data_IF_818357895647
#
_entry.id   IF_818357895647
#
_cell.length_a   1.000
_cell.length_b   1.000
_cell.length_c   1.000
_cell.angle_alpha   90.00
_cell.angle_beta   90.00
_cell.angle_gamma   90.00
#
_symmetry.space_group_name_H-M   'P 1'
#
loop_
_entity.id
_entity.type
_entity.pdbx_description
1 polymer ?
#
# COMPACT_ATOMS: atom_id res chain seq x y z
N UNK A 1 16.92 -19.63 -4.37
CA UNK A 1 16.60 -18.35 -5.22
C UNK A 1 17.65 -17.98 -6.33
N UNK A 2 17.28 -18.16 -7.64
CA UNK A 2 18.21 -17.49 -8.22
C UNK A 2 17.61 -15.93 -8.75
N UNK A 3 17.63 -15.08 -8.55
CA UNK A 3 16.88 -13.69 -9.50
C UNK A 3 18.12 -12.79 -10.61
N UNK A 4 17.56 -13.12 -11.70
CA UNK A 4 17.94 -13.25 -12.83
C UNK A 4 17.64 -11.58 -13.69
N UNK A 5 18.62 -11.03 -14.17
CA UNK A 5 18.32 -9.84 -14.82
C UNK A 5 18.11 -9.79 -16.43
N UNK A 6 16.94 -9.94 -16.84
CA UNK A 6 16.37 -10.41 -18.27
C UNK A 6 15.95 -11.53 -18.20
N UNK A 7 15.45 -12.06 -19.39
CA UNK A 7 15.33 -13.35 -19.65
C UNK A 7 16.31 -14.44 -19.95
N UNK A 8 16.27 -15.66 -19.90
CA UNK A 8 17.70 -16.12 -19.99
C UNK A 8 17.59 -16.80 -21.88
N UNK A 9 18.53 -16.69 -22.43
CA UNK A 9 18.71 -17.04 -23.53
C UNK A 9 18.06 -18.48 -24.07
N UNK A 10 16.74 -18.35 -24.52
CA UNK A 10 15.86 -19.65 -24.97
C UNK A 10 14.88 -20.06 -23.98
N UNK A 11 14.72 -18.85 -23.23
CA UNK A 11 13.32 -18.94 -22.02
C UNK A 11 12.16 -19.35 -23.24
N UNK A 12 11.32 -19.96 -22.56
CA UNK A 12 10.33 -20.51 -23.08
C UNK A 12 9.38 -20.51 -21.81
N UNK A 13 7.96 -20.19 -22.25
CA UNK A 13 6.83 -19.70 -21.38
C UNK A 13 6.30 -21.07 -21.10
N UNK A 14 6.13 -21.71 -21.97
CA UNK A 14 5.38 -22.96 -21.94
C UNK A 14 5.99 -24.15 -21.02
N UNK A 15 7.53 -23.50 -20.53
CA UNK A 15 8.37 -24.52 -19.57
C UNK A 15 7.66 -24.51 -17.93
N UNK A 16 6.69 -23.24 -17.90
CA UNK A 16 6.01 -22.83 -16.73
C UNK A 16 4.41 -23.02 -16.80
N UNK A 17 4.17 -23.16 -15.76
CA UNK A 17 2.42 -23.93 -15.52
C UNK A 17 2.07 -22.40 -15.27
N UNK A 18 2.55 -21.42 -14.93
CA UNK A 18 2.62 -19.93 -14.57
C UNK A 18 3.23 -18.88 -14.51
N UNK A 19 2.57 -17.37 -15.27
CA UNK A 19 3.53 -16.43 -15.31
C UNK A 19 2.88 -15.61 -13.73
N UNK A 20 3.59 -15.19 -13.39
CA UNK A 20 2.80 -13.78 -12.60
C UNK A 20 4.32 -12.85 -13.25
N UNK A 21 3.02 -11.94 -13.38
CA UNK A 21 3.51 -10.41 -13.47
C UNK A 21 3.85 -9.68 -12.71
N UNK A 22 5.41 -9.28 -11.70
CA UNK A 22 5.09 -8.46 -10.65
C UNK A 22 5.58 -9.24 -9.64
N UNK A 23 6.40 -8.48 -9.02
CA UNK A 23 7.15 -9.32 -7.37
C UNK A 23 6.64 -8.42 -6.60
N UNK A 24 5.77 -7.40 -6.38
CA UNK A 24 5.76 -7.20 -5.04
C UNK A 24 4.74 -8.08 -4.15
N UNK A 25 3.46 -8.13 -3.27
CA UNK A 25 3.07 -8.34 -2.76
C UNK A 25 1.57 -9.63 -3.26
N UNK A 26 1.10 -9.04 -3.96
CA UNK A 26 0.01 -10.05 -4.88
C UNK A 26 0.80 -11.26 -5.67
N UNK A 27 2.11 -10.58 -6.14
CA UNK A 27 2.36 -11.54 -7.49
C UNK A 27 3.44 -12.76 -6.38
N UNK A 28 4.17 -12.45 -5.18
CA UNK A 28 4.96 -12.95 -4.75
C UNK A 28 4.53 -13.99 -3.49
N UNK A 29 3.00 -13.78 -2.90
CA UNK A 29 2.10 -14.42 -2.45
C UNK A 29 1.39 -15.26 -3.44
N UNK A 30 0.85 -15.17 -4.26
CA UNK A 30 0.28 -15.91 -5.43
C UNK A 30 1.44 -16.85 -6.06
N UNK A 31 2.40 -16.68 -6.19
CA UNK A 31 3.65 -17.68 -6.99
C UNK A 31 4.09 -18.44 -5.59
N UNK A 32 4.69 -18.33 -4.40
CA UNK A 32 4.80 -18.66 -3.25
C UNK A 32 3.18 -20.08 -2.88
N UNK A 33 2.55 -19.40 -2.85
CA UNK A 33 1.10 -20.22 -2.84
C UNK A 33 0.64 -21.45 -3.84
N UNK A 34 0.91 -21.37 -4.94
CA UNK A 34 0.66 -22.04 -6.23
C UNK A 34 1.93 -23.38 -6.13
N UNK A 35 2.95 -22.56 -5.96
CA UNK A 35 4.65 -23.46 -6.12
C UNK A 35 4.05 -24.67 -5.15
N UNK A 36 4.40 -24.09 -3.63
CA UNK A 36 4.28 -25.09 -2.99
C UNK A 36 3.12 -26.25 -2.22
N UNK A 37 1.65 -25.29 -2.74
CA UNK A 37 0.51 -26.33 -2.85
C UNK A 37 0.18 -27.22 -3.76
N UNK A 38 -0.04 -26.67 -5.13
CA UNK A 38 0.02 -27.37 -6.31
C UNK A 38 1.12 -28.14 -7.41
N UNK A 39 2.33 -27.34 -6.89
CA UNK A 39 3.49 -27.51 -7.63
C UNK A 39 3.98 -27.20 -8.87
N UNK A 40 3.47 -26.27 -8.74
CA UNK A 40 3.55 -25.38 -10.10
C UNK A 40 4.92 -24.47 -10.34
N UNK A 41 5.21 -24.95 -11.28
CA UNK A 41 6.12 -23.79 -12.11
C UNK A 41 6.14 -23.05 -12.21
N UNK A 42 6.86 -21.66 -11.42
CA UNK A 42 5.80 -20.19 -11.52
C UNK A 42 7.86 -19.24 -12.42
N UNK A 43 6.90 -18.48 -13.41
CA UNK A 43 8.02 -17.59 -13.72
C UNK A 43 7.58 -16.46 -13.46
N UNK A 44 8.00 -15.73 -12.28
CA UNK A 44 7.61 -14.23 -11.79
C UNK A 44 8.62 -13.09 -12.83
N UNK A 45 7.78 -12.37 -13.43
CA UNK A 45 8.46 -11.08 -14.43
C UNK A 45 8.47 -10.10 -13.72
N UNK A 46 9.41 -9.22 -13.54
CA UNK A 46 9.51 -7.87 -12.88
C UNK A 46 10.34 -7.07 -13.57
N UNK A 47 9.38 -5.89 -13.70
CA UNK A 47 10.03 -5.23 -14.34
C UNK A 47 10.93 -3.89 -14.31
N UNK A 48 10.93 -3.92 -13.03
CA UNK A 48 12.27 -3.27 -12.12
C UNK A 48 13.20 -4.19 -11.85
N UNK A 49 14.54 -3.18 -11.43
CA UNK A 49 15.80 -4.11 -11.14
C UNK A 49 15.63 -5.05 -9.41
N UNK A 50 14.83 -4.79 -9.09
CA UNK A 50 14.66 -5.38 -7.67
C UNK A 50 13.67 -6.18 -7.66
N UNK A 51 12.54 -6.98 -6.72
CA UNK A 51 12.36 -7.37 -5.94
C UNK A 51 11.09 -6.30 -5.33
N UNK A 52 9.98 -7.33 -4.54
CA UNK A 52 9.69 -6.49 -3.36
C UNK A 52 8.13 -5.17 -4.05
N UNK A 53 7.79 -4.96 -4.65
CA UNK A 53 6.68 -4.06 -5.35
C UNK A 53 7.62 -2.58 -4.87
N UNK A 54 6.77 -2.07 -4.27
CA UNK A 54 6.51 -0.26 -3.64
C UNK A 54 7.60 -0.96 -2.04
N UNK A 55 6.98 -1.93 -1.65
CA UNK A 55 7.59 -2.12 -0.14
C UNK A 55 9.29 -2.64 -0.18
N UNK A 56 10.25 -2.24 -1.31
CA UNK A 56 11.29 -2.27 -1.80
C UNK A 56 12.16 -1.66 -0.22
N UNK A 57 13.08 -1.96 0.28
CA UNK A 57 14.27 -1.10 0.66
C UNK A 57 15.18 -1.95 0.95
N UNK A 58 16.74 -0.84 1.13
CA UNK A 58 17.70 -1.08 0.66
C UNK A 58 18.47 -0.36 1.91
N UNK A 59 19.88 -0.92 1.88
CA UNK A 59 20.70 0.21 3.22
C UNK A 59 21.30 0.91 2.09
N UNK A 60 21.13 2.33 2.34
CA UNK A 60 21.87 3.43 1.79
C UNK A 60 23.37 3.59 2.33
N UNK A 61 23.74 4.37 1.62
CA UNK A 61 25.50 4.85 1.89
C UNK A 61 25.97 5.11 3.09
N UNK A 62 24.96 5.54 4.27
CA UNK A 62 24.79 6.06 5.66
C UNK A 62 24.60 4.92 6.81
N UNK A 63 24.14 3.33 5.55
CA UNK A 63 23.64 2.12 6.49
C UNK A 63 22.72 2.34 6.97
N UNK A 64 21.84 3.04 6.35
CA UNK A 64 20.35 2.77 7.33
C UNK A 64 19.95 2.39 6.54
N UNK A 65 18.36 1.26 6.72
CA UNK A 65 17.58 0.26 5.71
C UNK A 65 16.29 1.27 5.52
N UNK A 66 16.57 2.12 4.70
CA UNK A 66 15.53 2.89 3.53
C UNK A 66 14.75 2.25 2.96
N UNK A 67 13.28 2.44 2.82
CA UNK A 67 12.27 2.37 1.86
C UNK A 67 12.36 2.95 0.61
N UNK A 68 12.68 2.63 -0.32
CA UNK A 68 12.74 3.51 -1.76
C UNK A 68 11.26 4.19 -2.21
N UNK A 69 10.17 3.73 -1.72
CA UNK A 69 8.66 3.94 -2.14
C UNK A 69 8.21 4.59 -1.00
N UNK A 70 8.77 5.30 -0.27
CA UNK A 70 7.97 5.51 0.90
C UNK A 70 7.46 4.55 2.28
N UNK A 71 7.69 5.10 3.29
CA UNK A 71 7.34 4.28 5.10
C UNK A 71 6.20 2.81 4.57
N UNK A 72 6.51 1.70 4.74
CA UNK A 72 6.02 0.91 4.64
C UNK A 72 5.96 -0.08 5.83
N UNK A 73 4.53 0.51 7.04
CA UNK A 73 4.73 -0.38 8.51
C UNK A 73 3.71 -1.62 8.02
N UNK A 74 4.25 -2.60 8.83
CA UNK A 74 3.86 -3.69 8.75
C UNK A 74 2.19 -3.60 9.77
N UNK A 75 1.01 -3.81 10.07
CA UNK A 75 -0.17 -4.21 10.44
C UNK A 75 -1.13 -4.73 9.85
N UNK A 76 -1.84 -5.90 10.59
CA UNK A 76 -3.02 -6.51 10.14
C UNK A 76 -3.93 -6.57 11.23
N UNK A 77 -5.09 -7.24 11.57
CA UNK A 77 -6.15 -7.64 12.19
C UNK A 77 -6.38 -9.30 12.03
N UNK A 78 -5.95 -9.82 10.61
CA UNK A 78 -6.12 -10.88 10.30
C UNK A 78 -4.94 -11.73 10.39
N UNK A 79 -5.60 -12.92 10.96
CA UNK A 79 -4.13 -13.88 11.52
C UNK A 79 -3.84 -14.75 10.22
N UNK A 80 -4.67 -14.88 9.26
CA UNK A 80 -4.21 -15.73 8.24
C UNK A 80 -2.93 -14.90 7.19
N UNK A 81 -2.99 -13.40 7.36
CA UNK A 81 -2.02 -13.14 6.98
C UNK A 81 -0.90 -12.95 7.71
N UNK A 82 -0.96 -12.64 9.20
CA UNK A 82 0.19 -12.79 10.12
C UNK A 82 0.66 -13.84 9.63
N UNK A 83 0.05 -15.26 10.07
CA UNK A 83 0.80 -16.63 10.48
C UNK A 83 1.64 -16.91 8.77
N UNK A 84 0.42 -16.36 7.71
CA UNK A 84 1.42 -16.47 6.34
C UNK A 84 2.87 -15.80 6.33
N UNK A 85 2.74 -14.51 6.32
CA UNK A 85 3.94 -13.82 6.25
C UNK A 85 5.02 -13.60 7.18
N UNK A 86 4.83 -14.57 8.76
CA UNK A 86 5.56 -14.89 9.39
C UNK A 86 6.38 -16.50 9.38
N UNK A 87 6.14 -16.61 8.46
CA UNK A 87 7.16 -18.03 7.95
C UNK A 87 7.86 -17.55 6.99
N UNK A 88 8.52 -16.23 6.99
CA UNK A 88 9.62 -15.46 5.78
C UNK A 88 10.02 -14.50 6.97
N UNK A 89 10.30 -13.95 7.38
CA UNK A 89 10.46 -13.25 8.66
C UNK A 89 10.01 -13.48 10.33
N UNK A 90 10.73 -12.73 11.11
CA UNK A 90 10.45 -12.31 12.01
C UNK A 90 10.43 -10.73 12.66
N UNK A 91 8.98 -10.56 13.24
CA UNK A 91 8.73 -9.24 13.45
C UNK A 91 9.57 -8.58 14.63
N UNK A 92 9.77 -6.95 14.18
CA UNK A 92 10.26 -6.37 15.79
C UNK A 92 8.96 -5.88 15.91
N UNK A 93 9.05 -5.55 17.44
CA UNK A 93 8.31 -4.86 18.47
C UNK A 93 8.04 -3.09 17.99
N UNK A 94 7.47 -2.82 17.15
CA UNK A 94 7.31 -1.64 16.61
C UNK A 94 6.49 -1.37 16.41
N UNK A 95 5.68 -0.26 17.47
CA UNK A 95 4.42 -0.04 17.50
C UNK A 95 4.39 1.92 16.33
N UNK A 96 3.68 1.69 15.51
CA UNK A 96 3.93 2.92 14.57
C UNK A 96 3.02 3.98 15.42
N UNK A 97 3.40 5.07 15.69
CA UNK A 97 3.04 6.94 15.70
C UNK A 97 3.37 7.59 14.57
N UNK A 98 2.30 8.62 14.40
CA UNK A 98 2.19 9.65 13.83
C UNK A 98 1.89 10.44 14.27
N UNK A 99 2.59 11.71 13.58
CA UNK A 99 2.33 12.71 14.22
C UNK A 99 2.12 14.15 13.18
N UNK A 100 0.49 15.16 13.52
CA UNK A 100 0.47 16.26 12.74
C UNK A 100 0.93 17.64 13.23
N UNK A 101 1.79 17.83 12.31
CA UNK A 101 2.19 19.44 12.55
C UNK A 101 1.00 20.33 12.24
N UNK A 102 0.69 20.81 13.05
CA UNK A 102 -0.69 21.58 12.74
C UNK A 102 -0.46 22.98 13.42
N UNK A 103 0.19 23.94 12.88
CA UNK A 103 0.36 25.40 13.01
C UNK A 103 1.61 25.53 13.99
N UNK A 104 2.48 24.39 13.56
CA UNK A 104 3.70 24.41 14.89
C UNK A 104 3.83 23.30 16.30
N UNK A 105 2.63 22.86 16.50
CA UNK A 105 2.12 21.90 17.43
C UNK A 105 1.99 20.60 17.00
N UNK A 106 2.44 19.56 17.60
CA UNK A 106 2.84 18.31 17.52
C UNK A 106 1.56 17.78 17.77
N UNK A 107 1.16 17.06 17.40
CA UNK A 107 -0.70 15.99 17.79
C UNK A 107 -0.56 14.96 17.35
N UNK A 108 -1.06 13.71 18.10
CA UNK A 108 -1.10 12.37 17.24
C UNK A 108 -2.33 11.95 16.58
N UNK A 109 -1.93 11.03 15.73
CA UNK A 109 -2.49 11.21 14.42
C UNK A 109 -2.84 9.32 14.65
N UNK A 110 -4.38 8.72 14.93
CA UNK A 110 -5.69 9.49 14.97
C UNK A 110 -5.77 10.47 16.26
N UNK A 111 -6.68 11.73 15.54
CA UNK A 111 -6.84 12.73 16.31
C UNK A 111 -7.78 11.92 17.83
N UNK A 112 -6.41 12.42 19.04
CA UNK A 112 -7.13 11.28 20.22
C UNK A 112 -7.39 12.41 21.40
N UNK A 113 -7.53 12.13 22.56
CA UNK A 113 -7.82 12.75 23.89
C UNK A 113 -6.61 13.51 23.91
N UNK A 114 -5.01 13.33 23.72
CA UNK A 114 -4.01 13.91 23.73
C UNK A 114 -4.35 15.14 23.30
N UNK A 115 -4.74 15.00 21.69
CA UNK A 115 -4.88 16.09 20.64
C UNK A 115 -6.07 16.82 20.92
N UNK A 116 -7.27 16.46 21.80
CA UNK A 116 -8.40 17.32 22.14
C UNK A 116 -7.45 18.18 23.32
N UNK A 117 -6.51 18.16 24.07
CA UNK A 117 -5.92 18.92 25.23
C UNK A 117 -5.12 19.89 24.04
N UNK A 118 -4.53 19.83 23.47
CA UNK A 118 -3.27 20.41 22.70
C UNK A 118 -4.26 21.45 21.67
N UNK A 119 -5.27 21.25 20.87
CA UNK A 119 -6.34 22.44 20.01
C UNK A 119 -6.51 22.94 21.10
N UNK A 120 -7.75 22.42 21.67
CA UNK A 120 -8.95 23.37 22.62
C UNK A 120 -8.38 23.65 23.99
N UNK A 121 -7.07 23.42 24.02
CA UNK A 121 -6.51 23.56 26.35
C UNK A 121 -7.28 22.47 27.19
N UNK A 122 -6.86 22.37 28.24
CA UNK A 122 -7.48 21.31 29.11
C UNK A 122 -8.54 21.61 30.00
N UNK A 123 -9.09 22.38 29.75
CA UNK A 123 -10.67 22.65 30.37
C UNK A 123 -11.41 22.43 28.60
N UNK A 124 -11.68 22.84 28.13
CA UNK A 124 -12.37 22.57 26.88
C UNK A 124 -12.03 21.14 26.50
N UNK A 125 -10.48 20.89 25.94
CA UNK A 125 -10.22 19.70 25.52
C UNK A 125 -11.13 18.23 26.39
N UNK A 126 -11.12 18.42 27.87
CA UNK A 126 -11.82 17.39 28.87
C UNK A 126 -13.20 17.29 28.97
N UNK A 127 -13.70 18.57 28.12
CA UNK A 127 -15.49 18.48 28.09
C UNK A 127 -15.92 17.79 26.99
N UNK A 128 -14.78 18.59 25.59
CA UNK A 128 -15.28 17.87 24.42
C UNK A 128 -14.64 16.01 24.83
N UNK A 129 -13.94 15.63 24.80
CA UNK A 129 -13.41 14.42 25.37
C UNK A 129 -14.78 13.44 26.34
N UNK A 130 -14.90 13.93 27.20
CA UNK A 130 -16.32 13.54 27.64
C UNK A 130 -17.67 13.01 26.89
N UNK A 131 -17.62 14.31 26.04
CA UNK A 131 -18.69 14.01 25.40
C UNK A 131 -19.07 13.26 24.12
N UNK A 132 -17.47 12.71 23.73
CA UNK A 132 -17.35 12.24 22.43
C UNK A 132 -17.16 10.77 23.96
N UNK A 133 -17.04 10.61 24.84
CA UNK A 133 -17.17 8.85 25.34
C UNK A 133 -18.29 8.76 25.81
N UNK A 134 -19.17 9.80 25.75
CA UNK A 134 -20.69 9.97 26.40
C UNK A 134 -21.40 9.12 25.32
N UNK A 135 -21.06 9.79 24.11
CA UNK A 135 -21.62 9.52 22.61
C UNK A 135 -21.49 8.39 21.99
N UNK A 136 -20.32 8.07 21.87
CA UNK A 136 -19.97 6.72 21.30
C UNK A 136 -19.29 5.78 21.87
N UNK A 137 -18.89 6.13 23.19
CA UNK A 137 -17.89 4.85 24.03
C UNK A 137 -16.49 5.37 24.29
N UNK A 138 -16.01 4.53 24.81
CA UNK A 138 -14.38 4.30 24.73
C UNK A 138 -13.34 3.35 23.79
N UNK A 139 -12.92 4.11 23.35
CA UNK A 139 -11.43 2.74 22.31
C UNK A 139 -12.36 2.68 21.12
N UNK A 140 -13.05 3.70 20.90
CA UNK A 140 -13.92 3.87 19.27
C UNK A 140 -13.14 4.97 18.08
N UNK A 141 -12.88 4.77 17.19
CA UNK A 141 -12.38 5.20 16.39
C UNK A 141 -14.07 5.42 15.34
N UNK A 142 -13.96 7.02 15.41
CA UNK A 142 -15.24 7.59 14.73
C UNK A 142 -15.06 8.51 13.61
N UNK A 143 -15.46 8.10 12.42
CA UNK A 143 -15.55 9.18 11.23
C UNK A 143 -15.54 10.32 11.82
N UNK A 144 -14.86 11.86 11.04
CA UNK A 144 -15.21 12.83 10.98
C UNK A 144 -17.22 13.02 10.66
N UNK A 145 -17.16 12.88 9.82
CA UNK A 145 -18.35 12.77 9.08
C UNK A 145 -19.57 11.98 10.09
N UNK A 146 -19.19 11.23 10.68
CA UNK A 146 -20.45 10.37 11.71
C UNK A 146 -20.48 11.20 12.81
N UNK A 147 -19.77 12.59 13.50
CA UNK A 147 -19.47 13.35 14.32
C UNK A 147 -20.21 14.93 13.94
N UNK A 148 -20.58 14.96 12.85
CA UNK A 148 -20.79 16.12 11.93
C UNK A 148 -22.33 15.98 11.78
N UNK A 149 -22.93 14.63 11.39
CA UNK A 149 -24.59 13.54 11.54
C UNK A 149 -25.13 14.15 13.08
N UNK A 150 -24.18 14.77 13.81
CA UNK A 150 -25.58 14.49 15.22
C UNK A 150 -25.62 15.73 15.39
N UNK A 151 -25.39 17.01 14.71
CA UNK A 151 -26.76 18.15 15.03
C UNK A 151 -25.92 18.57 16.33
N UNK A 152 -24.75 18.34 17.21
CA UNK A 152 -24.31 18.20 18.41
C UNK A 152 -23.40 19.63 18.56
N UNK A 153 -23.42 20.78 18.96
CA UNK A 153 -22.10 21.97 18.57
C UNK A 153 -21.14 21.28 18.98
N UNK A 154 -20.90 20.81 20.19
CA UNK A 154 -19.44 19.87 20.83
C UNK A 154 -18.67 19.36 19.73
N UNK A 155 -19.95 18.39 19.16
CA UNK A 155 -18.91 17.05 18.15
C UNK A 155 -18.61 17.86 16.71
N UNK A 156 -19.53 18.88 16.79
CA UNK A 156 -19.31 19.74 15.46
C UNK A 156 -18.04 20.40 15.44
N UNK A 157 -17.10 20.94 16.67
CA UNK A 157 -16.60 21.75 16.88
C UNK A 157 -15.42 21.00 16.90
N UNK A 158 -15.09 19.91 17.32
CA UNK A 158 -14.39 18.85 16.93
C UNK A 158 -14.39 17.99 15.52
N UNK A 159 -15.12 17.93 15.01
CA UNK A 159 -15.19 17.78 13.34
C UNK A 159 -14.57 18.71 12.68
N UNK A 160 -15.27 20.06 12.76
CA UNK A 160 -14.50 21.00 12.06
C UNK A 160 -13.27 21.11 12.51
N UNK A 161 -12.76 21.37 13.37
CA UNK A 161 -11.54 21.34 13.93
C UNK A 161 -10.24 20.30 12.74
N UNK A 162 -11.04 19.10 12.98
CA UNK A 162 -9.82 17.91 12.51
C UNK A 162 -10.09 17.91 11.05
N UNK A 163 -11.39 18.51 10.59
CA UNK A 163 -11.16 18.75 9.35
C UNK A 163 -10.58 19.63 8.34
N UNK A 164 -10.74 20.68 9.19
CA UNK A 164 -10.01 21.94 8.43
C UNK A 164 -8.76 21.78 8.56
N UNK A 165 -8.18 21.15 10.17
CA UNK A 165 -6.48 21.23 10.62
C UNK A 165 -5.56 20.01 10.13
N UNK A 166 -6.15 18.71 10.01
CA UNK A 166 -5.99 17.19 9.73
C UNK A 166 -5.85 16.93 8.82
N UNK A 167 -7.41 17.17 8.18
CA UNK A 167 -7.49 16.34 7.04
C UNK A 167 -7.67 17.02 5.70
N UNK A 168 -8.36 18.68 5.60
CA UNK A 168 -8.58 19.18 4.60
C UNK A 168 -7.48 19.08 3.63
N UNK A 169 -6.30 19.80 4.00
CA UNK A 169 -4.71 20.24 3.14
C UNK A 169 -3.85 19.54 3.07
N UNK A 170 -3.95 18.17 4.10
CA UNK A 170 -3.62 16.76 4.13
C UNK A 170 -3.89 15.97 2.78
N UNK A 171 -5.33 15.75 2.35
CA UNK A 171 -6.00 15.02 1.51
C UNK A 171 -5.60 15.78 0.29
N UNK A 172 -5.80 17.26 0.10
CA UNK A 172 -6.18 17.22 -0.93
C UNK A 172 -4.70 17.45 -1.26
N UNK A 173 -3.76 17.92 -0.76
CA UNK A 173 -2.18 17.73 -1.23
C UNK A 173 -1.61 15.84 -1.38
N UNK A 174 -2.13 14.91 -0.68
CA UNK A 174 -1.84 13.92 -1.15
C UNK A 174 -2.82 13.31 -2.68
N UNK A 175 -3.78 13.67 -2.25
CA UNK A 175 -4.81 13.61 -3.49
C UNK A 175 -4.81 14.35 -4.48
N UNK A 176 -4.63 15.34 -4.49
CA UNK A 176 -4.49 16.73 -6.20
C UNK A 176 -6.16 16.72 -6.03
N UNK A 177 -7.31 16.18 -5.29
CA UNK A 177 -8.58 16.54 -5.34
C UNK A 177 -9.01 17.29 -4.19
N UNK A 178 -10.02 17.84 -4.70
CA UNK A 178 -10.83 18.72 -3.61
C UNK A 178 -12.00 17.47 -2.68
N UNK A 179 -11.81 18.05 -1.45
CA UNK A 179 -12.70 17.11 -0.41
C UNK A 179 -14.11 15.84 -0.76
N UNK A 180 -14.75 16.92 -1.68
CA UNK A 180 -15.94 16.38 -2.26
C UNK A 180 -15.65 15.48 -3.99
N UNK A 181 -14.20 15.53 -4.06
CA UNK A 181 -14.39 14.82 -5.05
C UNK A 181 -13.58 13.67 -5.26
N UNK A 182 -13.42 13.04 -3.36
CA UNK A 182 -12.62 12.26 -2.80
C UNK A 182 -13.51 10.87 -2.12
N UNK A 183 -13.30 9.57 -2.45
CA UNK A 183 -14.06 8.64 -2.31
C UNK A 183 -14.44 8.55 -1.02
N UNK A 184 -15.47 8.34 -0.19
CA UNK A 184 -15.95 8.78 1.25
C UNK A 184 -14.65 7.07 1.83
N UNK A 185 -14.38 6.31 1.26
CA UNK A 185 -13.29 5.18 1.72
C UNK A 185 -11.91 5.77 1.80
N UNK A 186 -11.47 6.92 1.61
CA UNK A 186 -10.68 7.96 1.53
C UNK A 186 -10.76 8.70 2.93
N UNK A 187 -12.09 9.38 2.99
CA UNK A 187 -12.37 10.53 4.14
C UNK A 187 -12.38 9.53 5.50
N UNK A 188 -12.41 7.96 5.46
CA UNK A 188 -13.05 7.95 6.63
C UNK A 188 -11.25 6.99 7.55
N UNK A 189 -10.29 7.61 6.54
CA UNK A 189 -8.98 7.34 7.00
C UNK A 189 -8.62 8.34 8.31
N UNK A 190 -9.25 9.41 8.38
CA UNK A 190 -8.36 10.42 9.68
C UNK A 190 -9.76 9.95 10.66
N UNK A 191 -9.97 9.02 11.33
CA UNK A 191 -11.30 9.26 12.65
C UNK A 191 -10.83 9.50 13.66
N UNK A 192 -11.62 10.60 14.66
CA UNK A 192 -11.39 10.59 15.73
C UNK A 192 -11.03 9.30 16.79
N UNK A 193 -9.84 9.18 17.28
CA UNK A 193 -10.09 7.97 18.36
C UNK A 193 -10.80 8.53 19.61
N UNK A 194 -11.23 7.71 20.31
CA UNK A 194 -12.34 7.93 21.70
C UNK A 194 -11.03 7.24 22.48
N UNK A 195 -10.08 7.60 22.79
CA UNK A 195 -9.19 7.24 24.12
C UNK A 195 -7.65 7.87 23.99
N UNK A 196 -6.52 7.69 24.71
CA UNK A 196 -5.37 7.83 24.79
C UNK A 196 -4.24 7.14 24.40
N UNK A 197 -4.78 6.03 23.34
CA UNK A 197 -3.67 5.51 22.77
C UNK A 197 -3.42 5.62 21.27
N UNK A 198 -1.96 6.37 20.78
CA UNK A 198 -1.32 7.68 20.21
C UNK A 198 -0.94 6.75 19.21
N UNK A 199 -0.92 5.65 19.23
CA UNK A 199 -0.60 4.51 18.28
C UNK A 199 -1.39 4.91 16.72
N UNK A 200 -0.65 5.01 15.69
CA UNK A 200 -1.48 5.18 14.39
C UNK A 200 -2.78 4.17 14.10
N UNK A 201 -2.29 2.79 14.55
CA UNK A 201 -2.45 1.78 13.98
C UNK A 201 -3.71 1.12 15.64
N UNK A 202 -4.23 1.96 16.41
CA UNK A 202 -5.28 1.43 17.92
C UNK A 202 -5.63 0.22 17.54
N UNK A 203 -5.55 -0.62 18.79
CA UNK A 203 -6.13 -1.84 18.84
C UNK A 203 -5.56 -2.98 17.43
N UNK A 204 -4.41 -2.78 16.32
CA UNK A 204 -4.54 -3.72 15.64
C UNK A 204 -3.48 -5.15 16.57
N UNK A 205 -3.94 -6.13 16.54
CA UNK A 205 -3.44 -7.03 17.46
C UNK A 205 -1.94 -7.45 16.72
N UNK A 206 -1.81 -6.95 16.07
CA UNK A 206 -0.27 -7.22 14.94
C UNK A 206 0.42 -6.27 14.15
N UNK A 207 1.47 -5.76 14.79
CA UNK A 207 2.40 -4.18 13.79
C UNK A 207 3.68 -5.27 13.86
N UNK A 208 4.62 -4.27 13.63
CA UNK A 208 5.93 -4.56 13.90
C UNK A 208 6.43 -3.71 12.27
N UNK A 209 8.08 -4.24 12.13
CA UNK A 209 8.78 -4.12 10.95
C UNK A 209 9.34 -5.57 10.87
N UNK A 210 9.49 -5.91 9.64
CA UNK A 210 10.74 -7.06 9.02
C UNK A 210 11.61 -6.69 9.83
N UNK A 211 12.32 -8.00 10.76
CA UNK A 211 13.66 -7.77 11.04
C UNK A 211 14.60 -7.40 10.83
N UNK A 212 14.74 -8.19 9.26
CA UNK A 212 16.06 -7.44 8.69
C UNK A 212 15.06 -6.93 7.12
N UNK A 213 14.33 -6.00 7.18
CA UNK A 213 13.55 -5.46 6.14
C UNK A 213 12.74 -6.56 5.39
N UNK A 214 11.83 -5.33 4.16
CA UNK A 214 11.21 -6.16 3.72
C UNK A 214 11.51 -6.78 2.56
N UNK A 215 12.73 -6.54 1.72
CA UNK A 215 13.59 -7.16 0.45
C UNK A 215 14.08 -8.61 1.17
N UNK A 216 14.21 -8.82 2.26
CA UNK A 216 14.56 -9.93 2.72
C UNK A 216 13.26 -10.84 3.57
N UNK A 217 12.08 -10.51 3.47
CA UNK A 217 11.01 -10.91 3.78
C UNK A 217 10.75 -11.66 2.03
N UNK A 218 10.57 -10.54 1.03
CA UNK A 218 10.30 -10.96 -0.24
C UNK A 218 11.18 -12.34 -0.73
N UNK A 219 12.95 -12.00 -0.45
CA UNK A 219 13.99 -12.89 -0.73
C UNK A 219 13.48 -14.85 0.23
N UNK A 220 12.80 -14.64 1.26
CA UNK A 220 12.69 -15.66 2.06
C UNK A 220 11.06 -16.12 1.19
N UNK A 221 10.19 -15.33 0.90
CA UNK A 221 9.07 -16.16 0.21
C UNK A 221 9.08 -16.52 -1.09
N UNK A 222 10.30 -15.90 -2.41
CA UNK A 222 10.09 -16.31 -2.95
C UNK A 222 11.24 -17.72 -3.69
N UNK A 223 11.92 -17.69 -2.36
CA UNK A 223 13.31 -18.85 -2.26
C UNK A 223 12.11 -20.56 -2.09
N UNK A 224 12.06 -21.16 -3.71
CA UNK A 224 11.76 -21.66 -3.86
C UNK A 224 12.06 -22.68 -5.07
N UNK A 225 12.36 -23.91 -5.33
CA UNK A 225 12.64 -24.50 -6.51
C UNK A 225 11.82 -24.61 -7.57
N UNK A 226 11.02 -24.37 -7.32
CA UNK A 226 9.82 -24.30 -8.34
C UNK A 226 9.54 -22.64 -9.03
N UNK A 227 10.32 -21.92 -8.42
CA UNK A 227 10.03 -20.39 -8.93
C UNK A 227 11.46 -19.83 -9.54
N UNK A 228 11.11 -18.97 -10.51
CA UNK A 228 12.57 -18.22 -11.08
C UNK A 228 12.06 -17.43 -11.28
N UNK A 229 12.38 -16.10 -10.92
CA UNK A 229 12.38 -14.49 -10.55
C UNK A 229 13.02 -13.85 -11.82
N UNK A 230 12.49 -13.07 -12.50
CA UNK A 230 13.41 -12.41 -13.84
C UNK A 230 13.00 -10.76 -13.43
N UNK A 231 13.83 -10.38 -13.08
CA UNK A 231 13.97 -8.41 -13.11
C UNK A 231 14.51 -8.02 -14.74
N UNK A 232 13.94 -6.39 -14.40
CA UNK A 232 13.87 -6.40 -15.98
C UNK A 232 13.38 -6.30 -16.78
N UNK A 233 12.61 -7.25 -16.64
CA UNK A 233 11.19 -7.63 -17.92
C UNK A 233 10.28 -6.95 -17.77
N UNK A 234 10.11 -6.32 -18.78
CA UNK A 234 8.46 -5.57 -18.68
C UNK A 234 7.79 -6.87 -19.31
N UNK A 235 6.85 -7.56 -18.82
CA UNK A 235 6.04 -8.13 -19.40
C UNK A 235 4.81 -7.87 -20.53
N UNK A 236 4.53 -6.85 -20.46
CA UNK A 236 4.16 -6.08 -21.54
C UNK A 236 4.91 -6.61 -23.06
N UNK A 237 5.90 -6.70 -22.86
CA UNK A 237 6.95 -6.79 -24.37
C UNK A 237 6.17 -8.72 -24.69
N UNK A 238 6.00 -9.29 -23.69
CA UNK A 238 5.45 -10.55 -23.88
C UNK A 238 4.46 -11.44 -23.84
N UNK A 239 3.48 -10.35 -23.22
CA UNK A 239 2.12 -10.46 -23.24
C UNK A 239 0.50 -9.85 -24.02
N UNK A 240 -0.03 -10.52 -24.37
CA UNK A 240 -1.27 -9.76 -25.14
C UNK A 240 -1.94 -10.48 -25.11
N UNK A 241 -3.81 -9.77 -24.78
CA UNK A 241 -4.78 -10.86 -24.61
C UNK A 241 -5.37 -10.22 -26.33
N UNK A 242 -5.63 -11.88 -26.53
CA UNK A 242 -6.48 -11.11 -28.20
C UNK A 242 -7.33 -12.41 -28.17
N UNK A 243 -8.74 -12.66 -28.66
CA UNK A 243 -9.90 -13.19 -28.71
C UNK A 243 -9.93 -14.13 -27.75
N UNK A 244 -9.91 -13.41 -26.50
CA UNK A 244 -10.35 -14.08 -24.88
C UNK A 244 -9.26 -14.89 -24.72
N UNK A 245 -7.98 -14.77 -25.28
CA UNK A 245 -6.82 -15.90 -24.83
C UNK A 245 -5.92 -15.26 -24.24
N UNK A 246 -4.84 -15.61 -23.66
CA UNK A 246 -3.18 -15.20 -23.24
C UNK A 246 -2.72 -15.76 -24.26
N UNK A 247 -1.68 -14.95 -25.22
CA UNK A 247 -0.77 -15.21 -25.54
C UNK A 247 0.71 -14.53 -24.97
N UNK A 248 1.68 -15.28 -25.24
CA UNK A 248 3.05 -14.74 -24.64
C UNK A 248 4.05 -15.34 -26.01
N UNK A 249 4.65 -14.44 -26.16
CA UNK A 249 5.24 -14.45 -27.34
C UNK A 249 4.74 -14.64 -28.73
N UNK A 250 3.27 -14.09 -28.84
CA UNK A 250 2.52 -14.35 -30.13
C UNK A 250 2.17 -15.77 -30.10
N UNK A 251 1.85 -16.94 -29.15
CA UNK A 251 1.58 -18.06 -28.88
C UNK A 251 0.79 -17.93 -28.08
N UNK A 252 -0.23 -18.87 -27.77
CA UNK A 252 -1.58 -19.52 -27.06
C UNK A 252 -0.88 -19.77 -25.53
N UNK A 253 -0.63 -19.44 -24.70
CA UNK A 253 -0.47 -19.96 -23.64
C UNK A 253 -1.32 -20.80 -22.92
N UNK A 254 -1.37 -21.55 -22.55
CA UNK A 254 -2.16 -22.74 -21.33
C UNK A 254 -2.05 -22.67 -20.16
N UNK A 255 -0.93 -22.00 -19.31
CA UNK A 255 -0.98 -22.18 -18.07
C UNK A 255 -1.77 -20.52 -17.30
N UNK A 256 -1.48 -20.26 -16.61
CA UNK A 256 -2.28 -19.51 -15.53
C UNK A 256 -1.04 -18.19 -15.69
N UNK A 257 -1.74 -17.26 -15.63
CA UNK A 257 -1.44 -15.75 -15.55
C UNK A 257 -1.93 -15.10 -14.53
N UNK A 258 -1.19 -14.50 -13.35
CA UNK A 258 -1.29 -13.70 -12.30
C UNK A 258 -0.70 -12.05 -12.79
N UNK A 259 -1.43 -11.12 -12.74
CA UNK A 259 -1.39 -10.03 -13.31
C UNK A 259 -1.61 -8.93 -12.45
N UNK A 260 -0.49 -8.07 -11.89
CA UNK A 260 -0.06 -7.16 -10.49
C UNK A 260 -0.21 -6.06 -11.56
N UNK A 261 -0.08 -5.47 -12.65
CA UNK A 261 0.61 -4.19 -12.93
C UNK A 261 -0.73 -3.89 -13.11
N UNK A 262 -1.04 -2.02 -13.81
CA UNK A 262 -2.10 -1.48 -14.28
C UNK A 262 -2.84 -2.10 -15.48
N UNK A 263 -4.08 -2.24 -15.54
CA UNK A 263 -4.30 -2.63 -16.69
C UNK A 263 -4.91 -1.79 -17.98
N UNK A 264 -4.61 -0.83 -17.78
CA UNK A 264 -4.88 0.49 -18.84
C UNK A 264 -3.31 0.26 -19.56
N UNK A 265 -2.19 0.09 -18.82
CA UNK A 265 -0.65 0.05 -19.29
C UNK A 265 -0.38 -1.50 -20.15
N UNK A 266 -1.31 -2.34 -19.57
CA UNK A 266 -1.24 -3.60 -20.58
C UNK A 266 -2.05 -3.67 -22.09
N UNK A 267 -3.04 -2.59 -21.82
CA UNK A 267 -3.62 -1.89 -23.42
C UNK A 267 -3.13 -1.17 -23.71
N UNK A 268 -1.52 -0.94 -23.77
CA UNK A 268 -1.25 0.55 -23.77
C UNK A 268 -2.02 1.72 -24.56
N UNK A 269 -2.90 1.89 -22.82
CA UNK A 269 -3.87 3.08 -22.87
C UNK A 269 -4.75 3.21 -23.83
N UNK A 270 -5.14 2.63 -24.87
CA UNK A 270 -5.57 2.56 -25.75
C UNK A 270 -7.02 3.47 -25.79
N UNK A 271 -7.85 2.96 -24.18
CA UNK A 271 -8.77 3.76 -23.71
C UNK A 271 -9.01 4.76 -23.46
N UNK A 272 -7.46 5.52 -22.76
CA UNK A 272 -6.98 6.21 -21.98
C UNK A 272 -6.34 5.82 -20.81
N UNK A 273 -5.96 7.03 -20.21
CA UNK A 273 -4.85 6.70 -18.83
C UNK A 273 -5.76 6.56 -17.47
N UNK A 274 -5.20 5.98 -16.98
CA UNK A 274 -6.45 5.76 -15.59
C UNK A 274 -4.88 6.32 -14.61
N UNK A 275 -5.93 7.28 -13.73
CA UNK A 275 -4.96 8.08 -13.28
C UNK A 275 -4.24 7.77 -11.92
N UNK A 276 -2.97 8.06 -11.28
CA UNK A 276 -2.55 7.64 -10.35
C UNK A 276 -1.73 9.00 -9.62
N UNK A 277 -1.42 8.82 -8.56
CA UNK A 277 -0.71 9.48 -7.67
C UNK A 277 0.84 9.16 -7.48
N UNK A 278 2.08 9.97 -7.32
CA UNK A 278 3.44 9.63 -7.35
C UNK A 278 3.88 10.79 -6.25
N UNK A 279 5.05 10.35 -5.95
CA UNK A 279 5.64 10.87 -4.87
C UNK A 279 7.21 11.50 -4.94
N UNK A 280 7.74 12.49 -4.27
CA UNK A 280 9.44 12.58 -4.15
C UNK A 280 9.76 13.05 -2.90
N UNK A 281 11.27 13.28 -2.24
CA UNK A 281 11.48 13.18 -0.73
C UNK A 281 12.60 13.89 0.07
N UNK A 282 13.02 14.48 0.69
CA UNK A 282 13.81 14.70 1.98
C UNK A 282 13.38 15.23 3.14
N UNK A 283 14.76 15.24 4.39
CA UNK A 283 14.92 15.74 6.08
C UNK A 283 14.13 15.53 7.34
N UNK A 284 14.60 16.04 8.50
CA UNK A 284 14.71 15.13 9.60
C UNK A 284 13.64 15.34 10.92
N UNK A 285 13.80 14.43 11.74
CA UNK A 285 11.71 14.61 12.88
C UNK A 285 12.09 13.58 14.53
N UNK A 286 11.04 13.62 15.18
CA UNK A 286 11.38 13.61 16.34
C UNK A 286 10.88 11.48 16.55
N UNK A 287 9.91 11.04 15.58
CA UNK A 287 9.10 10.20 15.32
C UNK A 287 9.32 8.96 14.26
N UNK A 288 9.08 8.28 13.37
CA UNK A 288 8.83 7.94 12.22
C UNK A 288 8.44 8.32 11.36
N UNK A 289 7.44 9.01 11.57
CA UNK A 289 6.34 9.73 10.39
C UNK A 289 5.74 10.74 10.88
N UNK A 290 5.95 12.46 10.44
CA UNK A 290 5.10 13.51 10.80
C UNK A 290 4.56 13.69 9.36
N UNK A 291 3.41 14.34 9.68
CA UNK A 291 2.92 14.84 8.69
C UNK A 291 2.35 16.10 8.80
N UNK A 292 2.09 16.85 7.40
CA UNK A 292 2.30 18.11 7.63
C UNK A 292 1.16 18.98 6.68
N UNK A 293 0.23 18.83 8.01
CA UNK A 293 -1.35 18.66 7.73
C UNK A 293 -1.66 20.63 6.93
N UNK A 294 -1.04 21.28 7.26
CA UNK A 294 -1.67 23.07 7.27
C UNK A 294 -0.55 23.34 5.84
N UNK A 295 0.57 24.26 5.56
CA UNK A 295 0.93 24.99 4.71
C UNK A 295 1.84 24.87 3.97
N UNK A 296 2.81 23.45 4.56
CA UNK A 296 3.25 23.13 3.70
C UNK A 296 3.41 22.12 2.41
N UNK A 297 4.33 22.33 1.42
CA UNK A 297 4.16 22.01 0.06
C UNK A 297 3.91 20.48 -0.04
N UNK A 298 4.78 19.78 1.06
CA UNK A 298 5.11 18.20 0.76
C UNK A 298 4.16 17.77 1.69
N UNK A 299 3.68 16.70 2.09
CA UNK A 299 3.13 15.57 2.63
C UNK A 299 3.26 15.40 4.12
N UNK A 300 4.23 14.54 3.91
CA UNK A 300 5.19 13.90 5.25
C UNK A 300 6.35 14.02 5.19
N UNK A 301 7.33 13.67 6.41
CA UNK A 301 8.60 13.35 6.59
C UNK A 301 8.89 12.37 7.09
N UNK A 302 9.48 10.90 6.91
CA UNK A 302 9.84 10.26 7.45
C UNK A 302 11.19 9.92 8.17
N UNK A 303 11.30 9.32 9.33
CA UNK A 303 12.63 9.01 9.76
C UNK A 303 13.47 7.48 9.79
N UNK A 304 13.62 6.67 8.82
CA UNK A 304 13.51 5.31 8.95
C UNK A 304 14.34 4.82 10.35
N UNK A 305 15.51 5.00 10.80
CA UNK A 305 16.29 4.26 11.85
C UNK A 305 14.76 4.37 13.24
N UNK A 306 14.19 5.28 13.47
CA UNK A 306 12.80 5.58 14.12
C UNK A 306 12.07 3.94 13.76
N UNK A 307 11.88 3.53 12.85
CA UNK A 307 11.15 2.88 12.22
C UNK A 307 12.03 1.23 12.55
N UNK A 308 12.80 1.34 11.93
CA UNK A 308 13.87 -0.20 11.76
C UNK A 308 14.34 -0.27 13.51
N UNK A 309 14.41 0.43 14.47
CA UNK A 309 14.92 0.54 15.33
C UNK A 309 16.12 0.76 15.45
N UNK A 310 17.17 1.05 14.27
CA UNK A 310 18.90 1.16 14.46
C UNK A 310 19.06 2.37 15.12
N UNK A 311 20.81 1.80 15.59
CA UNK A 311 21.37 2.77 16.60
C UNK A 311 22.56 3.33 15.51
N UNK A 312 22.33 4.39 14.87
CA UNK A 312 23.10 4.73 14.01
C UNK A 312 23.88 6.29 14.83
N UNK A 313 25.13 6.36 15.14
CA UNK A 313 25.68 7.35 16.23
C UNK A 313 26.06 8.29 14.85
N UNK A 314 25.10 9.59 14.99
CA UNK A 314 25.80 10.67 13.54
C UNK A 314 25.27 10.48 12.32
N UNK A 315 24.32 9.44 12.55
CA UNK A 315 23.86 9.43 11.23
C UNK A 315 21.87 9.21 11.22
N UNK A 316 21.73 9.95 9.70
CA UNK A 316 20.28 8.72 9.61
C UNK A 316 20.10 9.47 8.23
N UNK A 317 19.03 8.78 7.92
CA UNK A 317 18.27 8.94 6.30
C UNK A 317 16.79 9.19 6.93
N UNK A 318 16.62 10.48 6.11
CA UNK A 318 15.13 10.67 6.00
C UNK A 318 14.38 10.65 4.65
N UNK A 319 13.38 10.93 4.32
CA UNK A 319 12.37 10.84 3.33
C UNK A 319 11.41 12.03 3.92
N UNK A 320 11.49 12.98 2.65
CA UNK A 320 10.43 14.21 2.54
C UNK A 320 9.52 13.81 1.09
N UNK A 321 7.98 13.59 1.51
CA UNK A 321 7.02 13.13 0.40
C UNK A 321 6.55 14.22 0.13
N UNK A 322 6.72 14.62 -1.32
CA UNK A 322 5.85 15.10 -2.09
C UNK A 322 4.58 14.97 -3.40
N UNK A 323 3.40 14.68 -3.14
CA UNK A 323 2.23 14.05 -4.52
C UNK A 323 2.40 15.09 -5.43
N UNK A 324 2.21 14.45 -6.47
CA UNK A 324 1.59 14.88 -7.86
C UNK A 324 0.97 14.11 -8.48
N UNK A 325 0.76 14.20 -9.53
CA UNK A 325 -0.54 13.71 -10.61
C UNK A 325 1.24 12.46 -11.37
N UNK A 326 0.55 10.92 -11.56
CA UNK A 326 1.55 10.48 -12.31
C UNK A 326 1.29 10.41 -13.75
N UNK A 327 2.42 9.91 -14.64
CA UNK A 327 2.85 10.34 -15.72
C UNK A 327 3.07 9.25 -16.52
N UNK A 328 2.12 8.57 -17.23
CA UNK A 328 2.38 6.97 -18.16
C UNK A 328 3.44 7.04 -18.36
N UNK A 329 4.16 6.14 -18.74
CA UNK A 329 5.49 5.92 -19.47
C UNK A 329 6.88 7.05 -19.12
N UNK A 330 6.48 7.62 -17.75
CA UNK A 330 7.73 8.68 -17.64
C UNK A 330 9.03 8.08 -16.52
N UNK A 331 8.73 6.55 -16.62
CA UNK A 331 9.97 6.39 -15.20
C UNK A 331 9.59 6.45 -13.97
N UNK A 332 8.23 7.36 -13.61
CA UNK A 332 7.53 7.42 -12.06
C UNK A 332 6.89 6.20 -11.83
N UNK A 333 6.72 6.34 -10.70
CA UNK A 333 5.80 4.64 -9.93
C UNK A 333 4.24 5.45 -9.53
N UNK A 334 3.29 4.11 -9.87
CA UNK A 334 2.04 4.37 -9.68
C UNK A 334 1.85 4.20 -8.29
N UNK A 335 1.43 4.95 -7.61
CA UNK A 335 1.17 4.76 -5.87
C UNK A 335 -0.14 4.16 -5.94
N UNK A 336 -1.33 5.35 -5.91
CA UNK A 336 -2.56 5.38 -5.47
C UNK A 336 -3.60 5.51 -6.62
N UNK A 337 -4.51 4.75 -6.82
CA UNK A 337 -5.57 4.88 -7.87
C UNK A 337 -6.27 6.26 -7.17
N UNK A 338 -6.48 7.29 -8.77
CA UNK A 338 -7.30 8.26 -8.32
C UNK A 338 -9.11 7.71 -8.29
N UNK A 339 -9.52 7.09 -7.86
CA UNK A 339 -10.90 6.73 -7.85
C UNK A 339 -11.90 8.05 -7.60
N UNK A 340 -12.71 8.10 -8.49
CA UNK A 340 -14.00 8.40 -8.89
C UNK A 340 -14.83 8.12 -10.27
N UNK A 341 -16.29 8.52 -9.97
CA UNK A 341 -16.97 7.66 -11.03
C UNK A 341 -16.40 7.66 -12.61
N UNK A 342 -15.76 8.80 -12.75
CA UNK A 342 -15.47 8.41 -14.37
C UNK A 342 -14.20 7.77 -14.80
N UNK A 343 -13.73 7.46 -13.68
CA UNK A 343 -12.19 6.63 -13.99
C UNK A 343 -12.50 5.46 -13.32
N UNK A 344 -13.43 4.89 -12.36
CA UNK A 344 -14.35 3.93 -12.15
C UNK A 344 -14.92 3.06 -13.63
N UNK A 345 -15.57 3.83 -14.07
CA UNK A 345 -16.38 3.17 -15.41
C UNK A 345 -15.28 3.12 -16.97
N UNK A 346 -14.04 3.39 -16.52
CA UNK A 346 -12.65 3.72 -17.37
C UNK A 346 -12.03 2.31 -16.96
N UNK A 347 -12.50 2.12 -15.75
CA UNK A 347 -11.33 0.96 -15.01
C UNK A 347 -12.58 -0.76 -15.76
N UNK A 348 -13.50 -0.72 -15.88
CA UNK A 348 -14.50 -1.47 -16.01
C UNK A 348 -14.50 -1.66 -17.14
N UNK A 349 -14.45 -0.67 -18.29
CA UNK A 349 -14.44 -1.05 -19.55
C UNK A 349 -13.07 -1.68 -20.03
N UNK A 350 -12.04 -1.84 -19.18
CA UNK A 350 -10.43 -2.32 -19.25
C UNK A 350 -10.59 -4.05 -18.63
N UNK A 351 -11.48 -3.81 -17.52
CA UNK A 351 -11.70 -5.43 -16.62
C UNK A 351 -12.57 -6.03 -17.90
N UNK A 352 -13.63 -5.39 -18.31
CA UNK A 352 -14.50 -6.52 -19.39
C UNK A 352 -13.42 -7.10 -20.14
N UNK A 353 -12.22 -6.45 -20.91
CA UNK A 353 -11.67 -6.88 -21.80
C UNK A 353 -10.77 -8.29 -21.51
N UNK A 354 -10.69 -8.33 -20.13
CA UNK A 354 -10.11 -9.90 -19.77
C UNK A 354 -10.83 -10.62 -18.87
N UNK A 355 -12.18 -10.45 -18.69
CA UNK A 355 -13.28 -10.95 -17.34
C UNK A 355 -13.55 -12.27 -18.52
N UNK A 356 -13.53 -11.96 -19.88
CA UNK A 356 -13.16 -13.90 -20.45
C UNK A 356 -12.62 -14.78 -20.60
N UNK A 357 -11.20 -14.23 -20.09
CA UNK A 357 -10.12 -14.70 -19.96
C UNK A 357 -9.67 -15.62 -18.67
N UNK A 358 -10.31 -17.02 -19.04
CA UNK A 358 -9.66 -18.17 -17.70
C UNK A 358 -8.91 -18.32 -16.73
N UNK A 359 -8.33 -17.90 -17.73
CA UNK A 359 -6.93 -18.41 -17.09
C UNK A 359 -5.78 -16.92 -16.76
N UNK A 360 -6.35 -15.64 -16.41
CA UNK A 360 -5.89 -14.42 -16.74
C UNK A 360 -6.45 -13.91 -15.46
N UNK A 361 -5.65 -14.00 -14.48
CA UNK A 361 -6.14 -13.27 -12.75
C UNK A 361 -5.50 -11.66 -12.47
N UNK A 362 -6.18 -10.87 -12.67
CA UNK A 362 -5.78 -9.48 -11.63
C UNK A 362 -6.06 -9.19 -10.58
N UNK A 363 -4.74 -9.37 -10.00
CA UNK A 363 -4.95 -8.80 -8.55
C UNK A 363 -4.02 -8.00 -8.09
N UNK A 364 -4.37 -7.38 -6.80
CA UNK A 364 -3.20 -6.51 -6.23
C UNK A 364 -3.82 -4.90 -6.57
N UNK A 365 -2.93 -3.82 -5.95
CA UNK A 365 -3.58 -2.24 -6.10
C UNK A 365 -3.55 -1.92 -7.26
N UNK A 366 -3.00 -2.00 -8.49
CA UNK A 366 -2.74 -1.34 -9.61
C UNK A 366 -3.90 -2.10 -10.61
N UNK A 367 -3.57 -3.20 -10.50
CA UNK A 367 -4.67 -4.24 -11.51
C UNK A 367 -5.67 -4.15 -10.99
N UNK A 368 -6.43 -4.06 -9.46
CA UNK A 368 -8.04 -3.84 -9.24
C UNK A 368 -8.26 -2.41 -9.67
N UNK A 369 -7.44 -1.82 -9.90
CA UNK A 369 -7.82 -0.02 -9.36
C UNK A 369 -8.01 0.23 -8.05
N UNK A 370 -7.77 -0.32 -7.11
CA UNK A 370 -8.13 -0.17 -5.61
C UNK A 370 -7.12 0.21 -4.32
N UNK A 371 -7.50 0.86 -3.17
CA UNK A 371 -6.82 0.78 -2.21
C UNK A 371 -6.99 0.25 -1.80
N UNK A 372 -5.48 -0.34 -1.25
CA UNK A 372 -5.19 -1.83 -0.56
C UNK A 372 -4.04 -1.30 0.11
N UNK A 373 -3.87 -1.57 1.77
CA UNK A 373 -2.92 -1.83 2.66
C UNK A 373 -2.48 -3.59 2.43
N UNK A 374 -1.18 -3.66 2.92
CA UNK A 374 -0.42 -4.48 2.22
C UNK A 374 -1.28 -5.92 3.30
N UNK A 375 -1.80 -5.83 4.28
CA UNK A 375 -2.54 -6.87 4.48
C UNK A 375 -3.17 -7.69 4.24
N UNK A 376 -4.45 -6.55 3.23
CA UNK A 376 -5.37 -6.69 2.41
C UNK A 376 -5.24 -7.19 0.61
N UNK A 377 -3.95 -6.81 0.65
CA UNK A 377 -3.15 -7.08 -0.67
C UNK A 377 -2.92 -8.56 -1.00
N UNK A 378 -2.49 -9.27 1.12
CA UNK A 378 -1.62 -10.04 0.82
C UNK A 378 -3.22 -11.11 1.23
N UNK A 379 -4.07 -10.77 2.38
CA UNK A 379 -5.65 -11.64 2.12
C UNK A 379 -5.91 -12.10 0.42
N UNK A 380 -5.92 -10.80 -0.31
CA UNK A 380 -6.65 -11.18 -1.56
C UNK A 380 -6.04 -12.15 -2.50
N UNK A 381 -4.69 -12.08 -2.67
CA UNK A 381 -3.67 -13.00 -3.11
C UNK A 381 -3.65 -14.29 -2.45
N UNK A 382 -4.21 -14.64 -1.24
CA UNK A 382 -4.18 -16.01 -0.79
C UNK A 382 -5.68 -16.63 -1.23
N UNK A 383 -6.80 -15.71 -1.12
CA UNK A 383 -7.98 -16.20 -1.83
C UNK A 383 -8.00 -16.49 -3.26
N UNK A 384 -7.52 -15.50 -4.09
CA UNK A 384 -7.23 -15.89 -5.59
C UNK A 384 -6.41 -17.23 -5.17
N UNK A 385 -5.18 -17.55 -4.70
CA UNK A 385 -4.36 -18.62 -4.63
C UNK A 385 -5.29 -20.08 -4.23
N UNK A 386 -6.32 -19.81 -3.73
CA UNK A 386 -6.82 -20.94 -3.36
C UNK A 386 -8.36 -21.13 -3.97
N UNK A 387 -8.45 -20.37 -4.56
CA UNK A 387 -9.47 -20.76 -5.70
C UNK A 387 -8.82 -21.50 -7.08
N UNK A 388 -7.31 -20.33 -7.48
CA UNK A 388 -6.58 -21.82 -8.82
C UNK A 388 -6.37 -23.05 -8.18
N UNK A 389 -5.93 -23.22 -6.83
CA UNK A 389 -5.93 -24.44 -6.62
C UNK A 389 -7.18 -25.30 -6.37
N UNK A 390 -8.02 -24.66 -6.21
CA UNK A 390 -9.24 -25.67 -6.19
C UNK A 390 -9.80 -25.93 -7.97
N UNK A 391 -9.56 -25.26 -8.82
CA UNK A 391 -8.98 -25.59 -10.25
C UNK A 391 -8.50 -26.63 -10.85
N UNK A 392 -7.21 -26.87 -9.88
CA UNK A 392 -6.55 -27.66 -10.39
C UNK A 392 -5.81 -28.93 -9.18
N UNK A 393 -7.19 -29.25 -8.15
CA UNK A 393 -7.08 -30.19 -7.19
C UNK A 393 -7.71 -31.57 -7.84
#
# INVERSE_FOLDING_TARGET
MQITSGLPTGFNPHDYDMIVVGAGYAGAVCARRLAETVGFRVAVLERRDHIAGNAYDYYDEAGVLVHLYGPHIYHTFNERVHEFLSRFTEWTDYQHKVLANVHGTLMPVPFNHKSLLLAFGEERGEELYRKLVDTFGENKKVPIMELREKNDPDLQEVADYVYENVFLHYTMKQWGQTPDQIDPSVTGRVPVFVGDDDRYFPQAPYQGMPKDGYTALFENMLEHDLIDVFCNVDARDLLTIDDGRVLVNGEVYGGEVVYTGPLDELFNLDMGDLPYRTLDMDQFQPVGTVNYTVSEDFTRITEFKNMTGQVLPGKTTIMKEFSHAYVPNSGQTPYYAIIDPDNRKLYERYLERVSSVTNFHPVGRLAEYRYYDMDAVTYSALELSDEIISCHA
#
